data_IF_118603623214
#
_entry.id   IF_118603623214
#
_cell.length_a   1.000
_cell.length_b   1.000
_cell.length_c   1.000
_cell.angle_alpha   90.00
_cell.angle_beta   90.00
_cell.angle_gamma   90.00
#
_symmetry.space_group_name_H-M   'P 1'
#
loop_
_entity.id
_entity.type
_entity.pdbx_description
1 polymer ?
#
# COMPACT_ATOMS: atom_id res chain seq x y z
N UNK A 1 18.72 32.34 2.02
CA UNK A 1 17.34 31.65 2.48
C UNK A 1 16.93 31.18 1.61
N UNK A 2 15.98 30.26 0.96
CA UNK A 2 15.14 29.74 0.31
C UNK A 2 14.13 29.93 0.66
N UNK A 3 13.01 30.62 -0.37
CA UNK A 3 11.58 31.27 -0.29
C UNK A 3 10.53 29.64 0.09
N UNK A 4 9.51 29.85 0.37
CA UNK A 4 8.71 28.98 0.71
C UNK A 4 8.35 28.18 -0.93
N UNK A 5 8.11 29.07 -1.49
CA UNK A 5 7.60 29.22 -3.08
C UNK A 5 8.11 28.18 -3.65
N UNK A 6 9.63 28.60 -3.86
CA UNK A 6 10.84 28.24 -4.05
C UNK A 6 11.18 26.40 -3.58
N UNK A 7 10.70 26.38 -2.19
CA UNK A 7 10.82 24.83 -1.80
C UNK A 7 9.35 23.81 -2.38
N UNK A 8 8.47 24.64 -2.67
CA UNK A 8 7.82 24.12 -4.05
C UNK A 8 7.82 23.55 -5.00
N UNK A 9 8.64 24.07 -5.99
CA UNK A 9 9.36 23.86 -7.13
C UNK A 9 10.37 22.62 -7.00
N UNK A 10 10.97 22.77 -6.07
CA UNK A 10 11.85 21.32 -5.62
C UNK A 10 11.11 19.95 -5.50
N UNK A 11 10.08 20.10 -5.56
CA UNK A 11 8.94 18.48 -5.57
C UNK A 11 9.11 18.56 -6.98
N UNK A 12 8.61 19.53 -8.17
CA UNK A 12 8.43 19.40 -9.03
C UNK A 12 10.06 18.96 -9.73
N UNK A 13 10.63 19.18 -9.71
CA UNK A 13 11.97 18.99 -10.14
C UNK A 13 12.31 17.91 -9.69
N UNK A 14 11.89 17.22 -8.54
CA UNK A 14 12.40 15.90 -8.31
C UNK A 14 11.29 14.57 -8.97
N UNK A 15 10.34 15.46 -9.27
CA UNK A 15 9.44 14.23 -10.05
C UNK A 15 9.99 14.24 -11.52
N UNK A 16 10.23 15.33 -11.78
CA UNK A 16 10.42 15.15 -13.47
C UNK A 16 12.38 14.77 -13.58
N UNK A 17 12.70 14.24 -12.63
CA UNK A 17 14.11 13.67 -12.19
C UNK A 17 15.54 14.89 -12.43
N UNK A 18 14.98 16.19 -12.56
CA UNK A 18 16.01 16.81 -12.63
C UNK A 18 16.51 17.69 -11.21
N UNK A 19 16.13 17.18 -10.28
CA UNK A 19 16.64 17.84 -9.24
C UNK A 19 18.26 17.36 -8.67
N UNK A 20 19.17 18.34 -8.46
CA UNK A 20 20.00 17.87 -7.83
C UNK A 20 20.46 18.34 -6.43
N UNK A 21 21.34 17.62 -6.15
CA UNK A 21 21.93 17.35 -4.36
C UNK A 21 22.34 18.92 -3.45
N UNK A 22 22.79 19.82 -4.70
CA UNK A 22 22.72 21.15 -3.77
C UNK A 22 21.64 21.89 -3.44
N UNK A 23 20.39 21.62 -4.34
CA UNK A 23 18.85 22.22 -4.54
C UNK A 23 18.02 21.35 -3.53
N UNK A 24 18.72 20.34 -3.21
CA UNK A 24 18.30 19.32 -2.74
C UNK A 24 18.33 19.88 -1.08
N UNK A 25 19.75 19.57 -0.92
CA UNK A 25 20.40 20.08 0.56
C UNK A 25 19.46 21.68 1.32
N UNK A 26 19.84 22.56 -0.08
CA UNK A 26 19.05 23.51 0.60
C UNK A 26 17.59 23.51 0.88
N UNK A 27 16.84 22.74 0.30
CA UNK A 27 15.22 22.43 0.53
C UNK A 27 15.26 21.41 2.05
N UNK A 28 16.27 20.65 2.45
CA UNK A 28 16.65 19.90 3.52
C UNK A 28 16.78 21.48 4.59
N UNK A 29 17.60 21.76 4.38
CA UNK A 29 17.79 22.95 5.25
C UNK A 29 16.72 23.88 5.37
N UNK A 30 15.95 24.44 4.74
CA UNK A 30 14.52 25.48 4.54
C UNK A 30 13.36 24.44 5.39
N UNK A 31 13.61 23.35 5.00
CA UNK A 31 12.52 22.19 6.37
C UNK A 31 12.61 22.21 7.55
N UNK A 32 13.84 21.81 7.79
CA UNK A 32 14.54 22.27 9.05
C UNK A 32 14.13 23.53 10.07
N UNK A 33 14.02 24.48 9.45
CA UNK A 33 13.78 25.71 10.08
C UNK A 33 12.36 26.32 9.76
N UNK A 34 11.78 25.89 8.62
CA UNK A 34 10.35 26.66 8.49
C UNK A 34 9.27 25.27 8.80
N UNK A 35 8.26 25.52 9.85
CA UNK A 35 7.34 24.86 10.43
C UNK A 35 6.33 24.52 9.44
N UNK A 36 5.96 25.42 7.91
CA UNK A 36 4.88 25.26 6.96
C UNK A 36 5.05 23.99 6.27
N UNK A 37 6.36 24.30 5.65
CA UNK A 37 7.56 23.46 4.63
C UNK A 37 7.58 22.09 5.25
N UNK A 38 7.63 21.95 6.40
CA UNK A 38 8.26 20.76 7.07
C UNK A 38 6.78 20.14 7.19
N UNK A 39 5.45 20.47 7.70
CA UNK A 39 4.80 19.87 8.24
C UNK A 39 4.03 19.38 6.22
N UNK A 40 4.25 19.97 5.08
CA UNK A 40 3.40 19.68 3.95
C UNK A 40 5.13 18.53 3.49
N UNK A 41 6.14 18.68 3.29
CA UNK A 41 7.24 18.25 2.72
C UNK A 41 8.02 17.17 3.61
N UNK A 42 7.85 17.06 4.99
CA UNK A 42 9.34 16.15 5.79
C UNK A 42 8.91 14.58 5.42
N UNK A 43 7.78 14.31 5.40
CA UNK A 43 7.29 12.95 4.82
C UNK A 43 8.55 12.60 3.56
N UNK A 44 8.39 13.32 2.40
CA UNK A 44 8.87 13.15 1.11
C UNK A 44 10.24 13.48 1.45
N UNK A 45 11.15 13.64 2.58
CA UNK A 45 12.43 13.73 2.43
C UNK A 45 12.95 12.50 2.28
N UNK A 46 12.63 11.12 2.92
CA UNK A 46 12.62 9.61 2.89
C UNK A 46 13.04 9.52 1.63
N UNK A 47 11.79 9.46 0.61
CA UNK A 47 11.71 9.46 -0.56
C UNK A 47 12.68 10.00 -1.42
N UNK A 48 13.16 10.87 -1.57
CA UNK A 48 13.75 12.08 -2.21
C UNK A 48 15.10 11.31 -1.55
N UNK A 49 16.00 11.17 -0.71
CA UNK A 49 16.95 11.13 -0.14
C UNK A 49 17.56 9.18 -0.71
N UNK A 50 16.03 8.27 -0.92
CA UNK A 50 16.39 7.14 -1.86
C UNK A 50 16.29 7.72 -3.37
N UNK A 51 16.26 8.36 -3.70
CA UNK A 51 15.82 8.14 -4.83
C UNK A 51 17.17 9.24 -5.51
N UNK A 52 17.72 10.29 -5.27
CA UNK A 52 18.92 11.03 -5.25
C UNK A 52 20.30 9.73 -4.49
N UNK A 53 19.88 8.85 -3.61
CA UNK A 53 20.79 8.15 -3.55
C UNK A 53 21.65 8.14 -4.04
N UNK A 54 23.13 8.87 -3.24
CA UNK A 54 24.46 8.31 -3.80
C UNK A 54 24.63 6.95 -4.38
N UNK A 55 25.12 7.34 -5.64
CA UNK A 55 26.01 5.99 -6.50
C UNK A 55 26.55 5.47 -5.46
N UNK A 56 25.85 3.65 -5.11
CA UNK A 56 27.05 2.87 -3.99
C UNK A 56 27.73 2.87 -5.26
N UNK A 57 28.87 3.19 -5.12
CA UNK A 57 30.38 2.71 -5.56
C UNK A 57 30.24 1.39 -6.38
N UNK A 58 30.86 1.35 -7.47
CA UNK A 58 31.04 0.03 -8.18
C UNK A 58 30.33 -1.25 -7.76
N UNK A 59 29.46 -1.70 -8.13
CA UNK A 59 29.18 -2.84 -8.91
C UNK A 59 31.00 -3.18 -9.42
N UNK A 60 31.20 -4.48 -8.56
CA UNK A 60 32.49 -5.17 -9.10
C UNK A 60 32.81 -4.93 -10.51
N UNK A 61 33.52 -4.12 -11.37
CA UNK A 61 34.18 -3.72 -12.64
C UNK A 61 33.75 -4.67 -13.62
N UNK A 62 34.05 -6.20 -13.08
CA UNK A 62 33.79 -7.42 -13.92
C UNK A 62 33.13 -8.33 -12.72
N UNK A 63 31.49 -8.30 -13.15
CA UNK A 63 29.81 -8.77 -12.13
C UNK A 63 30.80 -10.67 -12.31
N UNK A 64 31.54 -11.44 -13.85
CA UNK A 64 32.07 -12.50 -13.79
C UNK A 64 33.41 -13.19 -12.86
N UNK A 65 34.10 -11.88 -12.70
CA UNK A 65 35.12 -12.54 -11.43
C UNK A 65 34.53 -12.38 -9.98
N UNK A 66 33.87 -11.57 -9.95
CA UNK A 66 32.70 -11.61 -8.76
C UNK A 66 31.92 -13.19 -8.38
N UNK A 67 31.13 -13.27 -9.36
CA UNK A 67 30.23 -14.36 -9.67
C UNK A 67 31.09 -15.64 -8.99
N UNK A 68 32.24 -15.58 -9.55
CA UNK A 68 33.22 -16.73 -9.79
C UNK A 68 34.33 -16.59 -8.32
N UNK A 69 34.05 -15.76 -7.70
CA UNK A 69 34.80 -15.69 -6.41
C UNK A 69 33.84 -16.10 -5.29
N UNK A 70 32.33 -15.31 -5.59
CA UNK A 70 31.72 -15.95 -4.69
C UNK A 70 31.26 -17.66 -5.03
N UNK A 71 30.99 -17.72 -6.18
CA UNK A 71 30.50 -19.08 -6.26
C UNK A 71 32.21 -19.96 -5.75
N UNK A 72 33.07 -20.07 -5.40
CA UNK A 72 34.35 -20.51 -5.40
C UNK A 72 34.27 -20.70 -3.74
N UNK A 73 33.53 -19.87 -2.69
CA UNK A 73 33.44 -19.43 -1.32
C UNK A 73 32.63 -20.26 -0.42
N UNK A 74 31.78 -20.82 -1.50
CA UNK A 74 30.75 -21.69 -1.03
C UNK A 74 30.96 -23.29 -1.19
N UNK A 75 30.95 -23.56 -0.03
CA UNK A 75 31.32 -25.34 0.60
C UNK A 75 30.35 -25.95 -0.40
N UNK A 76 31.31 -26.95 -1.29
CA UNK A 76 30.41 -27.94 -2.32
C UNK A 76 29.45 -28.62 -1.80
N UNK A 77 28.23 -28.46 -1.55
CA UNK A 77 27.03 -29.11 -1.02
C UNK A 77 26.72 -30.29 -1.92
N UNK A 78 27.54 -31.65 -1.80
CA UNK A 78 27.12 -32.88 -2.02
C UNK A 78 26.59 -33.39 -0.98
N UNK A 79 25.30 -33.45 -0.75
CA UNK A 79 25.00 -34.02 0.28
C UNK A 79 24.87 -35.55 0.00
N UNK A 80 26.14 -36.76 0.53
CA UNK A 80 25.75 -38.42 0.28
C UNK A 80 23.99 -38.27 0.75
N UNK A 81 23.46 -39.06 -0.09
CA UNK A 81 21.95 -39.48 0.31
C UNK A 81 22.25 -40.35 1.64
N UNK A 82 21.73 -40.23 2.74
CA UNK A 82 21.72 -41.00 4.15
C UNK A 82 21.18 -41.54 3.93
N UNK A 83 20.86 -43.07 3.25
CA UNK A 83 19.91 -43.83 3.39
C UNK A 83 19.48 -44.02 5.01
N UNK A 84 18.59 -44.19 5.31
CA UNK A 84 18.57 -44.15 6.93
C UNK A 84 18.14 -45.82 7.30
N UNK A 85 18.92 -46.03 7.55
CA UNK A 85 19.03 -48.25 8.74
C UNK A 85 18.20 -47.58 9.46
N UNK A 86 16.54 -48.07 9.64
CA UNK A 86 15.70 -47.95 10.94
C UNK A 86 15.92 -48.83 11.51
N UNK A 87 17.11 -48.85 12.82
CA UNK A 87 16.79 -50.08 14.13
C UNK A 87 15.47 -49.90 14.90
N UNK A 88 14.87 -50.83 14.96
CA UNK A 88 13.58 -51.01 15.45
C UNK A 88 13.74 -51.00 17.21
N UNK A 89 13.77 -49.87 17.51
CA UNK A 89 13.45 -49.57 19.00
C UNK A 89 12.55 -49.26 19.74
N UNK A 90 12.44 -50.85 20.53
CA UNK A 90 11.30 -50.83 21.20
C UNK A 90 10.89 -49.19 21.90
N UNK A 91 9.84 -48.99 21.82
CA UNK A 91 9.48 -47.67 22.84
C UNK A 91 8.97 -48.17 23.67
N UNK A 92 9.32 -47.54 25.16
CA UNK A 92 8.32 -47.68 26.44
C UNK A 92 7.53 -46.71 26.43
N UNK A 93 6.17 -47.51 27.32
CA UNK A 93 5.18 -46.57 27.50
C UNK A 93 4.81 -45.26 28.00
N UNK A 94 5.81 -45.08 28.76
CA UNK A 94 6.07 -43.87 29.16
C UNK A 94 6.12 -42.48 28.06
N UNK A 95 6.77 -42.69 27.18
CA UNK A 95 6.87 -40.96 26.58
C UNK A 95 4.90 -41.20 25.38
N UNK A 96 4.37 -41.92 25.57
CA UNK A 96 2.96 -41.76 24.64
C UNK A 96 2.23 -40.40 25.16
N UNK A 97 2.34 -39.96 26.56
CA UNK A 97 1.40 -39.04 27.64
C UNK A 97 1.72 -37.60 27.23
N UNK A 98 3.04 -37.48 26.90
CA UNK A 98 3.63 -36.02 26.64
C UNK A 98 3.01 -35.05 25.42
N UNK A 99 3.06 -36.10 24.73
CA UNK A 99 2.85 -35.78 23.08
C UNK A 99 1.54 -35.27 22.87
N UNK A 100 0.55 -35.73 23.50
CA UNK A 100 -0.72 -35.54 23.12
C UNK A 100 -1.04 -33.67 23.74
N UNK A 101 -0.65 -33.78 25.23
CA UNK A 101 -0.29 -32.27 25.77
C UNK A 101 -0.58 -31.09 25.27
N UNK A 102 0.95 -31.32 24.37
CA UNK A 102 1.36 -29.99 23.80
C UNK A 102 0.72 -30.12 22.52
N UNK A 103 -0.20 -30.97 21.61
CA UNK A 103 -1.06 -31.03 20.45
C UNK A 103 -2.44 -30.44 21.19
N UNK A 104 -3.29 -30.67 22.25
CA UNK A 104 -4.09 -29.96 23.17
C UNK A 104 -3.89 -27.98 23.13
N UNK A 105 -2.91 -27.76 23.91
CA UNK A 105 -2.46 -26.43 24.71
C UNK A 105 -2.07 -25.70 23.05
N UNK A 106 -1.29 -26.42 22.05
CA UNK A 106 -0.80 -25.65 20.51
C UNK A 106 -2.51 -25.61 20.23
N UNK A 107 -3.37 -26.17 20.01
CA UNK A 107 -4.59 -25.92 19.22
C UNK A 107 -5.22 -24.97 20.21
N UNK A 108 -5.38 -24.71 21.08
CA UNK A 108 -6.10 -24.36 21.66
C UNK A 108 -5.73 -22.74 22.18
N UNK A 109 -3.94 -22.64 21.90
CA UNK A 109 -3.62 -20.93 21.83
C UNK A 109 -3.64 -20.88 20.39
N UNK A 110 -3.21 -21.73 19.57
CA UNK A 110 -3.10 -21.29 17.84
C UNK A 110 -4.29 -20.73 17.64
N UNK A 111 -5.94 -21.41 18.05
CA UNK A 111 -7.24 -20.66 17.76
C UNK A 111 -7.11 -19.51 18.46
N UNK A 112 -6.86 -19.10 19.64
CA UNK A 112 -6.41 -17.59 20.16
C UNK A 112 -6.12 -16.71 19.63
N UNK A 113 -4.55 -16.87 19.15
CA UNK A 113 -3.82 -15.76 17.90
C UNK A 113 -4.51 -15.71 16.84
N UNK A 114 -5.15 -16.22 16.49
CA UNK A 114 -6.15 -15.67 15.15
C UNK A 114 -7.70 -14.56 16.08
N UNK A 115 -7.47 -13.92 16.73
CA UNK A 115 -7.99 -12.77 16.50
C UNK A 115 -8.27 -12.15 15.51
N UNK A 116 -9.63 -12.49 15.12
CA UNK A 116 -9.30 -12.36 13.33
C UNK A 116 -9.21 -10.60 13.46
N UNK A 117 -8.30 -10.37 12.55
CA UNK A 117 -7.76 -8.70 12.31
C UNK A 117 -9.37 -7.71 11.65
N UNK A 118 -10.31 -7.75 12.05
CA UNK A 118 -11.76 -6.97 11.82
C UNK A 118 -11.03 -5.54 11.59
N UNK A 119 -10.16 -5.29 10.40
CA UNK A 119 -9.63 -4.09 10.22
C UNK A 119 -10.33 -3.34 8.95
N UNK A 120 -11.55 -3.99 9.17
CA UNK A 120 -12.47 -3.34 7.56
C UNK A 120 -13.56 -3.08 8.21
N UNK A 121 -14.28 -2.22 7.31
CA UNK A 121 -15.47 -1.56 7.66
C UNK A 121 -16.35 -1.74 6.58
N UNK A 122 -18.02 -2.12 6.08
CA UNK A 122 -18.90 -2.08 4.97
C UNK A 122 -19.03 -0.68 5.21
N UNK A 123 -18.93 -0.15 3.64
CA UNK A 123 -19.44 1.48 3.55
C UNK A 123 -20.72 1.09 2.62
N UNK A 124 -21.94 1.51 2.45
CA UNK A 124 -22.45 1.90 1.24
C UNK A 124 -22.38 3.22 0.86
N UNK A 125 -22.16 3.47 -0.50
CA UNK A 125 -22.25 4.75 -1.14
C UNK A 125 -23.77 4.14 -1.98
N UNK A 126 -23.91 5.61 -2.01
CA UNK A 126 -25.39 6.05 -2.33
C UNK A 126 -25.42 7.15 -3.18
N UNK A 127 -26.33 7.45 -4.27
CA UNK A 127 -26.42 8.47 -4.82
C UNK A 127 -28.09 8.20 -5.71
N UNK A 128 -28.46 9.89 -5.65
CA UNK A 128 -29.53 9.98 -6.51
C UNK A 128 -29.54 10.83 -7.79
N UNK A 129 -30.20 9.82 -9.00
CA UNK A 129 -29.32 10.09 -9.99
C UNK A 129 -30.82 9.53 -10.66
N UNK A 130 -31.87 9.82 -10.68
CA UNK A 130 -33.35 9.25 -11.69
C UNK A 130 -33.25 8.79 -12.70
N UNK A 131 -32.71 9.57 -14.15
CA UNK A 131 -31.87 9.70 -15.66
C UNK A 131 -31.14 9.12 -15.56
N UNK A 132 -30.55 8.39 -14.48
CA UNK A 132 -29.37 7.69 -14.69
C UNK A 132 -29.62 6.67 -15.43
N UNK A 133 -28.94 5.93 -16.28
CA UNK A 133 -28.81 4.87 -17.32
C UNK A 133 -28.25 3.65 -16.89
N UNK A 134 -26.48 4.24 -16.05
CA UNK A 134 -25.45 3.30 -15.10
C UNK A 134 -25.33 4.69 -14.11
N UNK A 135 -24.57 4.12 -13.25
CA UNK A 135 -23.77 4.41 -12.65
C UNK A 135 -22.90 3.81 -11.72
N UNK A 136 -21.25 4.14 -12.00
CA UNK A 136 -20.37 3.55 -11.64
C UNK A 136 -19.46 4.13 -10.32
N UNK A 137 -18.76 3.47 -9.56
CA UNK A 137 -18.09 3.94 -8.51
C UNK A 137 -16.41 3.92 -8.94
N UNK A 138 -16.17 5.03 -9.24
CA UNK A 138 -14.39 4.87 -9.26
C UNK A 138 -13.50 6.01 -8.00
N UNK A 139 -12.38 5.28 -7.49
CA UNK A 139 -11.54 5.89 -6.98
C UNK A 139 -10.20 5.02 -6.54
N UNK A 140 -9.09 5.35 -5.72
CA UNK A 140 -8.09 5.34 -5.42
C UNK A 140 -8.04 3.47 -5.23
N UNK A 141 -9.01 3.09 -4.10
CA UNK A 141 -9.21 1.36 -3.92
C UNK A 141 -9.89 0.90 -5.41
N UNK A 142 -10.43 1.20 -6.39
CA UNK A 142 -9.79 0.49 -7.66
C UNK A 142 -9.05 1.03 -8.82
N UNK A 143 -8.52 1.56 -8.12
CA UNK A 143 -7.25 2.27 -9.38
C UNK A 143 -7.99 3.06 -10.62
N UNK A 144 -9.11 3.79 -9.90
CA UNK A 144 -10.02 4.44 -10.89
C UNK A 144 -10.95 3.75 -12.02
N UNK A 145 -10.93 2.73 -12.18
CA UNK A 145 -11.82 2.16 -13.32
C UNK A 145 -13.20 2.34 -12.83
N UNK A 146 -13.57 2.60 -14.04
CA UNK A 146 -14.80 3.26 -14.65
C UNK A 146 -15.88 2.18 -14.82
N UNK A 147 -15.67 0.65 -14.72
CA UNK A 147 -16.36 -0.08 -15.14
C UNK A 147 -16.62 -1.29 -14.10
N UNK A 148 -15.08 -1.32 -13.31
CA UNK A 148 -15.82 -2.62 -12.55
C UNK A 148 -16.39 -2.99 -11.43
N UNK A 149 -16.91 -1.00 -11.17
CA UNK A 149 -17.82 -1.34 -9.66
C UNK A 149 -19.13 -0.70 -10.08
N UNK A 150 -20.59 -1.02 -10.89
CA UNK A 150 -21.38 -0.75 -11.37
C UNK A 150 -22.53 -0.80 -9.62
N UNK A 151 -23.00 0.27 -9.73
CA UNK A 151 -24.35 0.78 -8.89
C UNK A 151 -25.23 -0.06 -9.07
N UNK A 152 -26.12 -0.41 -8.27
CA UNK A 152 -27.31 -1.57 -8.45
C UNK A 152 -28.33 -0.06 -8.13
N UNK A 153 -29.74 0.24 -8.85
CA UNK A 153 -30.24 0.53 -8.75
C UNK A 153 -31.55 0.25 -7.33
N UNK A 154 -32.38 1.17 -6.89
CA UNK A 154 -33.17 0.57 -5.51
C UNK A 154 -34.29 1.42 -5.06
N UNK A 155 -35.37 1.03 -4.47
CA UNK A 155 -36.77 1.45 -4.65
C UNK A 155 -37.69 2.04 -5.48
N UNK A 156 -38.64 3.07 -5.75
CA UNK A 156 -38.75 3.89 -6.96
C UNK A 156 -37.87 3.72 -8.43
N UNK A 157 -36.83 3.80 -7.99
CA UNK A 157 -35.72 3.51 -8.87
C UNK A 157 -34.57 4.63 -8.88
N UNK A 158 -35.13 5.74 -8.12
CA UNK A 158 -34.20 7.05 -8.30
C UNK A 158 -33.07 6.86 -7.41
N UNK A 159 -32.86 6.59 -6.59
CA UNK A 159 -31.42 5.98 -5.66
C UNK A 159 -30.23 4.61 -6.03
N UNK A 160 -29.18 4.19 -6.44
CA UNK A 160 -28.49 3.75 -6.79
C UNK A 160 -27.34 3.48 -5.45
N UNK A 161 -27.06 2.38 -5.41
CA UNK A 161 -26.23 1.74 -4.56
C UNK A 161 -24.69 0.32 -4.47
N UNK A 162 -23.93 0.81 -3.62
CA UNK A 162 -23.01 -0.41 -3.73
C UNK A 162 -22.65 -0.05 -2.46
N UNK A 163 -22.05 -1.47 -2.27
CA UNK A 163 -21.68 -2.35 -0.64
C UNK A 163 -20.19 -2.50 -0.97
N UNK A 164 -18.93 -1.46 -0.34
CA UNK A 164 -17.75 -1.82 0.14
C UNK A 164 -17.45 -2.04 0.79
N UNK A 165 -16.63 -3.56 1.04
CA UNK A 165 -15.72 -3.56 2.61
C UNK A 165 -14.26 -2.70 2.18
N UNK A 166 -14.06 -1.85 2.59
CA UNK A 166 -13.04 -1.20 2.92
C UNK A 166 -12.10 -1.21 4.27
N UNK A 167 -10.68 -0.71 4.29
CA UNK A 167 -10.10 -0.79 5.16
C UNK A 167 -9.83 0.09 5.77
N UNK A 168 -10.21 0.64 7.77
CA UNK A 168 -10.30 1.56 8.68
C UNK A 168 -8.64 2.23 8.43
N UNK A 169 -9.03 3.32 9.13
CA UNK A 169 -7.34 3.83 9.06
C UNK A 169 -6.92 4.73 7.89
N UNK A 170 -7.78 4.86 6.66
CA UNK A 170 -7.22 4.76 5.50
C UNK A 170 -8.24 6.07 4.53
N UNK A 171 -7.44 6.73 3.90
CA UNK A 171 -8.06 7.87 3.18
C UNK A 171 -8.46 6.85 1.64
N UNK A 172 -10.28 7.69 1.34
CA UNK A 172 -10.54 7.06 -0.14
C UNK A 172 -10.71 8.53 -0.54
N UNK A 173 -10.12 8.62 -2.04
CA UNK A 173 -11.00 9.63 -3.09
C UNK A 173 -11.51 9.25 -4.29
N UNK A 174 -12.65 9.05 -4.18
CA UNK A 174 -13.53 8.93 -4.93
C UNK A 174 -14.62 10.42 -5.77
N UNK A 175 -15.17 9.38 -7.13
CA UNK A 175 -16.26 10.00 -7.63
C UNK A 175 -17.54 8.82 -8.08
N UNK A 176 -18.48 9.32 -8.25
CA UNK A 176 -20.06 8.61 -9.28
C UNK A 176 -19.09 8.94 -10.70
N UNK A 177 -19.65 7.86 -11.62
CA UNK A 177 -19.65 8.04 -13.01
C UNK A 177 -20.65 7.74 -13.51
N UNK A 178 -21.40 8.59 -14.24
CA UNK A 178 -22.74 8.82 -14.75
C UNK A 178 -23.00 8.30 -16.44
N UNK A 179 -23.42 7.52 -16.48
CA UNK A 179 -23.74 7.00 -18.22
C UNK A 179 -22.43 6.71 -19.03
N UNK A 180 -21.17 6.38 -17.98
CA UNK A 180 -19.52 6.20 -18.24
C UNK A 180 -19.21 7.63 -18.94
N UNK A 181 -19.74 8.75 -18.84
CA UNK A 181 -18.73 10.36 -19.25
C UNK A 181 -19.27 11.23 -18.14
N UNK A 182 -19.70 11.66 -17.43
CA UNK A 182 -20.06 12.28 -16.13
C UNK A 182 -19.44 12.02 -14.81
N UNK A 183 -18.39 12.70 -14.77
CA UNK A 183 -17.79 12.23 -13.47
C UNK A 183 -18.21 13.56 -11.85
N UNK A 184 -18.96 12.56 -10.76
CA UNK A 184 -19.30 13.75 -10.10
C UNK A 184 -19.59 13.29 -8.72
N UNK A 185 -18.52 13.92 -7.94
CA UNK A 185 -17.94 13.96 -6.79
C UNK A 185 -19.64 14.02 -5.75
N UNK A 186 -19.23 12.92 -5.00
CA UNK A 186 -20.65 12.69 -4.13
C UNK A 186 -21.44 13.98 -2.97
N UNK A 187 -22.52 14.48 -3.21
CA UNK A 187 -23.23 15.28 -2.76
C UNK A 187 -23.35 15.43 -1.21
N UNK A 188 -23.43 14.40 -0.91
CA UNK A 188 -23.34 14.06 0.51
C UNK A 188 -22.53 14.41 1.64
N UNK A 189 -20.92 14.11 0.87
CA UNK A 189 -20.27 14.16 1.29
C UNK A 189 -19.30 15.51 1.48
N UNK A 190 -18.99 16.42 2.69
CA UNK A 190 -18.83 17.62 2.62
C UNK A 190 -16.80 18.08 1.99
N UNK A 191 -16.25 17.36 2.26
CA UNK A 191 -14.81 16.74 2.10
C UNK A 191 -14.48 16.64 1.20
N UNK A 192 -14.21 17.44 -0.02
CA UNK A 192 -13.99 16.94 -1.51
C UNK A 192 -11.96 17.52 -1.72
N UNK A 193 -11.62 16.93 -2.67
CA UNK A 193 -10.22 17.14 -3.06
C UNK A 193 -9.80 18.15 -4.47
N UNK A 194 -9.69 18.62 -4.99
CA UNK A 194 -9.16 19.31 -6.33
C UNK A 194 -8.84 18.10 -6.96
N UNK A 195 -9.38 17.76 -8.68
CA UNK A 195 -8.40 16.98 -9.36
C UNK A 195 -7.93 17.41 -10.52
N UNK A 196 -7.28 18.43 -10.67
CA UNK A 196 -6.01 19.01 -11.16
C UNK A 196 -7.18 19.65 -12.84
N UNK A 197 -7.80 19.37 -12.78
CA UNK A 197 -8.73 19.46 -14.17
C UNK A 197 -10.02 20.27 -14.22
N UNK A 198 -10.38 20.99 -12.81
CA UNK A 198 -11.05 22.08 -12.49
C UNK A 198 -12.53 21.38 -12.21
N UNK A 199 -12.35 19.93 -11.96
CA UNK A 199 -13.25 19.37 -11.19
C UNK A 199 -13.01 19.15 -9.45
N UNK A 200 -13.40 18.11 -8.89
CA UNK A 200 -13.47 17.91 -7.23
C UNK A 200 -13.62 16.22 -7.70
N UNK A 201 -13.30 15.42 -6.18
CA UNK A 201 -13.37 14.41 -5.67
C UNK A 201 -13.85 14.41 -4.33
N UNK A 202 -14.34 13.34 -3.71
CA UNK A 202 -14.88 13.12 -2.77
C UNK A 202 -13.85 12.55 -2.01
N UNK A 203 -13.81 13.06 -0.79
CA UNK A 203 -12.86 12.31 0.46
C UNK A 203 -13.48 11.85 1.54
N UNK A 204 -13.46 10.52 1.71
CA UNK A 204 -13.65 9.72 3.07
C UNK A 204 -12.75 9.33 3.47
N UNK A 205 -12.96 9.35 5.09
CA UNK A 205 -11.70 8.86 5.80
C UNK A 205 -12.49 7.58 6.84
N UNK A 206 -11.81 6.20 6.58
CA UNK A 206 -12.27 5.51 7.27
C UNK A 206 -11.55 5.09 8.72
#
# INVERSE_FOLDING_TARGET
MMKCEEARSVISSWVEGDLDDRRYREFKAHIGTCQECAFKFQSLTLLMEKDLGKKQAHGPENAEEFADTVMAALPDSKHPGSVIRFRKAFISPALAAAAAAIFVLGLGFGIFFTKLNTNRTTIRFTIAVPDAQSVHLAGNFNRWNNKTYELRRVGSGDIWEIELRLAKGTFYVYNYIINGETWVADPEVPLTVDDGFGGSSSLLRL
#
